data_IF_468988829576
#
_entry.id   IF_468988829576
#
_cell.length_a   1.000
_cell.length_b   1.000
_cell.length_c   1.000
_cell.angle_alpha   90.00
_cell.angle_beta   90.00
_cell.angle_gamma   90.00
#
_symmetry.space_group_name_H-M   'P 1'
#
loop_
_entity.id
_entity.type
_entity.pdbx_description
1 polymer ?
#
# COMPACT_ATOMS: atom_id res chain seq x y z
N UNK A 1 -11.13 -14.51 -11.25
CA UNK A 1 -10.15 -14.01 -12.70
C UNK A 1 -8.72 -12.95 -11.59
N UNK A 2 -9.87 -11.84 -10.93
CA UNK A 2 -8.32 -11.06 -10.00
C UNK A 2 -7.88 -11.41 -9.06
N UNK A 3 -8.27 -12.34 -7.92
CA UNK A 3 -7.48 -12.71 -7.03
C UNK A 3 -6.59 -13.86 -7.73
N UNK A 4 -6.74 -14.22 -8.67
CA UNK A 4 -5.56 -15.11 -9.10
C UNK A 4 -4.52 -14.41 -9.79
N UNK A 5 -5.29 -13.76 -10.44
CA UNK A 5 -4.06 -12.37 -10.94
C UNK A 5 -2.45 -12.19 -10.13
N UNK A 6 -3.92 -11.61 -8.89
CA UNK A 6 -2.79 -10.92 -7.89
C UNK A 6 -1.89 -12.02 -6.99
N UNK A 7 -2.97 -13.46 -6.98
CA UNK A 7 -1.74 -14.84 -6.42
C UNK A 7 -0.81 -14.72 -6.75
N UNK A 8 -0.93 -14.50 -8.12
CA UNK A 8 0.29 -15.21 -9.41
C UNK A 8 1.43 -14.07 -9.39
N UNK A 9 1.21 -12.75 -9.67
CA UNK A 9 1.84 -11.82 -9.67
C UNK A 9 2.14 -10.96 -8.72
N UNK A 10 2.23 -10.80 -7.50
CA UNK A 10 2.50 -9.93 -6.48
C UNK A 10 2.52 -10.93 -5.04
N UNK A 11 1.50 -11.79 -5.61
CA UNK A 11 1.81 -12.64 -3.76
C UNK A 11 2.27 -13.82 -3.65
N UNK A 12 3.09 -14.32 -4.86
CA UNK A 12 3.64 -15.75 -5.15
C UNK A 12 4.68 -15.61 -4.26
N UNK A 13 5.53 -16.55 -3.85
CA UNK A 13 6.92 -16.20 -3.34
C UNK A 13 7.80 -15.68 -4.47
N UNK A 14 7.58 -16.18 -5.54
CA UNK A 14 8.37 -15.82 -7.27
C UNK A 14 8.04 -14.23 -6.95
N UNK A 15 6.90 -14.04 -7.06
CA UNK A 15 7.09 -12.27 -7.19
C UNK A 15 7.34 -11.34 -6.35
N UNK A 16 7.07 -12.05 -4.45
CA UNK A 16 7.73 -11.20 -3.75
C UNK A 16 9.16 -11.22 -3.73
N UNK A 17 9.87 -12.70 -4.26
CA UNK A 17 11.10 -12.57 -4.34
C UNK A 17 11.87 -11.27 -5.55
N UNK A 18 10.64 -11.01 -6.71
CA UNK A 18 10.82 -10.25 -7.81
C UNK A 18 11.03 -8.97 -7.31
N UNK A 19 9.69 -8.47 -6.83
CA UNK A 19 9.68 -7.46 -5.71
C UNK A 19 10.80 -6.93 -4.54
N UNK A 20 11.27 -7.62 -4.15
CA UNK A 20 12.29 -7.60 -2.93
C UNK A 20 13.17 -6.28 -3.15
N UNK A 21 13.57 -6.18 -4.21
CA UNK A 21 14.98 -4.80 -4.81
C UNK A 21 13.99 -3.95 -4.31
N UNK A 22 12.39 -3.62 -5.09
CA UNK A 22 11.82 -2.55 -4.95
C UNK A 22 11.55 -2.13 -3.33
N UNK A 23 11.13 -3.00 -2.56
CA UNK A 23 10.92 -2.49 -1.14
C UNK A 23 12.25 -2.20 -0.57
N UNK A 24 13.32 -2.47 -0.25
CA UNK A 24 14.92 -2.53 0.09
C UNK A 24 15.00 -1.52 -0.34
N UNK A 25 14.71 -1.04 -1.47
CA UNK A 25 15.44 0.19 -1.84
C UNK A 25 14.31 1.51 -1.42
N UNK A 26 13.13 1.10 -1.43
CA UNK A 26 12.00 2.28 -0.79
C UNK A 26 12.58 2.47 0.75
N UNK A 27 12.96 1.12 1.81
CA UNK A 27 13.26 1.12 3.33
C UNK A 27 14.46 2.23 3.04
N UNK A 28 15.17 1.59 1.99
CA UNK A 28 16.82 2.44 2.16
C UNK A 28 16.41 3.99 1.78
N UNK A 29 15.35 4.77 1.21
CA UNK A 29 15.56 6.05 1.30
C UNK A 29 14.93 6.44 2.42
N UNK A 30 13.89 5.64 3.51
CA UNK A 30 12.96 6.24 4.00
C UNK A 30 14.23 5.87 5.36
N UNK A 31 14.90 5.41 5.21
CA UNK A 31 16.70 5.13 6.62
C UNK A 31 17.41 6.48 6.38
N UNK A 32 17.67 6.35 5.12
CA UNK A 32 18.31 7.55 4.87
C UNK A 32 17.83 8.91 5.48
N UNK A 33 17.07 8.86 4.88
CA UNK A 33 16.30 10.51 5.29
C UNK A 33 15.84 10.46 6.74
N UNK A 34 15.48 9.68 7.43
CA UNK A 34 15.26 9.66 8.96
C UNK A 34 16.78 9.67 9.76
N UNK A 35 17.64 9.37 9.14
CA UNK A 35 19.30 9.36 9.41
C UNK A 35 19.68 10.82 9.03
N UNK A 36 19.14 11.71 7.97
CA UNK A 36 19.54 12.82 7.73
C UNK A 36 18.62 13.47 8.82
N UNK A 37 17.74 13.27 9.24
CA UNK A 37 16.62 14.45 10.32
C UNK A 37 17.48 14.12 11.42
N UNK A 38 17.83 12.93 11.65
CA UNK A 38 18.33 12.51 13.55
C UNK A 38 19.76 13.41 13.66
N UNK A 39 20.47 13.80 12.53
CA UNK A 39 21.89 14.52 12.49
C UNK A 39 21.11 16.16 12.98
N UNK A 40 19.92 16.14 12.55
CA UNK A 40 19.80 17.96 12.54
C UNK A 40 18.62 17.82 14.13
N UNK A 41 18.39 16.60 14.81
CA UNK A 41 17.70 16.27 16.05
C UNK A 41 16.41 16.51 15.38
N UNK A 42 15.59 16.85 14.77
CA UNK A 42 14.61 17.28 13.78
C UNK A 42 13.13 16.12 14.59
N UNK A 43 11.81 16.31 14.70
CA UNK A 43 10.80 15.58 14.84
C UNK A 43 10.29 14.90 13.44
N UNK A 44 9.93 13.91 13.49
CA UNK A 44 9.34 13.30 12.21
C UNK A 44 8.22 12.79 12.43
N UNK A 45 6.87 12.80 11.22
CA UNK A 45 5.89 12.60 11.61
C UNK A 45 6.06 11.09 11.23
N UNK A 46 6.36 10.05 11.83
CA UNK A 46 6.29 8.67 11.30
C UNK A 46 5.48 7.87 10.46
N UNK A 47 4.00 8.43 10.81
CA UNK A 47 2.85 7.68 10.15
C UNK A 47 2.86 8.10 8.44
N UNK A 48 3.23 9.65 8.35
CA UNK A 48 3.39 10.02 7.07
C UNK A 48 4.75 9.93 5.83
N UNK A 49 5.87 9.41 7.15
CA UNK A 49 6.85 9.29 6.23
C UNK A 49 6.72 7.17 5.75
N UNK A 50 5.96 6.66 6.58
CA UNK A 50 5.77 5.21 6.30
C UNK A 50 4.61 5.20 5.48
N UNK A 51 3.75 5.76 5.50
CA UNK A 51 2.95 5.91 4.20
C UNK A 51 3.12 6.28 3.04
N UNK A 52 3.95 7.17 2.98
CA UNK A 52 5.19 7.73 1.61
C UNK A 52 5.31 6.39 1.24
N UNK A 53 6.45 5.83 2.10
CA UNK A 53 7.24 4.67 1.83
C UNK A 53 6.37 3.37 1.40
N UNK A 54 5.47 2.80 2.45
CA UNK A 54 4.29 1.58 1.32
C UNK A 54 3.84 2.15 0.43
N UNK A 55 3.40 3.88 -0.16
CA UNK A 55 2.67 3.60 -1.50
C UNK A 55 3.71 3.92 -2.26
N UNK A 56 5.18 4.32 -2.00
CA UNK A 56 5.95 3.77 -3.51
C UNK A 56 6.64 2.75 -3.77
N UNK A 57 6.68 1.79 -2.66
CA UNK A 57 6.91 0.10 -2.88
C UNK A 57 5.54 -0.36 -3.85
N UNK A 58 4.57 0.13 -3.34
CA UNK A 58 2.92 -0.24 -3.87
C UNK A 58 2.71 0.48 -5.76
N UNK A 59 3.62 1.44 -5.58
CA UNK A 59 3.47 1.74 -7.11
C UNK A 59 4.34 1.80 -7.48
N UNK A 60 5.50 1.43 -7.43
CA UNK A 60 6.84 0.74 -8.32
C UNK A 60 6.11 -0.43 -8.66
N UNK A 61 5.52 -1.72 -7.48
CA UNK A 61 5.20 -2.83 -7.81
C UNK A 61 3.90 -3.02 -9.09
N UNK A 62 3.21 -1.77 -8.85
CA UNK A 62 2.19 -1.66 -9.63
C UNK A 62 1.91 -0.77 -10.65
N UNK A 63 2.80 -0.28 -11.39
CA UNK A 63 3.07 1.16 -12.12
C UNK A 63 4.09 1.18 -12.56
N UNK A 64 5.20 0.58 -12.02
CA UNK A 64 6.61 0.84 -12.34
C UNK A 64 7.61 2.23 -12.54
N UNK A 65 6.36 2.60 -11.42
CA UNK A 65 7.04 4.18 -10.80
C UNK A 65 6.57 4.27 -9.35
N UNK A 66 7.28 5.55 -8.70
CA UNK A 66 6.82 6.16 -7.72
C UNK A 66 6.28 7.14 -7.94
N UNK A 67 5.26 7.43 -7.24
CA UNK A 67 4.64 8.46 -6.47
C UNK A 67 4.66 9.71 -5.80
N UNK A 68 5.46 9.14 -4.74
CA UNK A 68 6.09 10.20 -3.97
C UNK A 68 7.11 10.85 -4.15
N UNK A 69 7.95 11.92 -4.72
CA UNK A 69 9.13 12.22 -4.83
C UNK A 69 8.98 13.69 -4.30
N UNK A 70 10.27 13.86 -3.67
CA UNK A 70 10.54 15.43 -2.37
C UNK A 70 11.23 16.13 -3.21
N UNK A 71 12.01 15.53 -4.53
CA UNK A 71 13.00 16.78 -5.17
C UNK A 71 12.84 16.75 -6.31
N UNK A 72 11.68 16.52 -7.26
CA UNK A 72 11.23 16.78 -8.64
C UNK A 72 11.33 18.19 -9.13
N UNK A 73 10.87 18.43 -10.47
CA UNK A 73 10.19 19.82 -11.23
C UNK A 73 8.86 20.18 -10.84
N UNK A 74 8.68 21.73 -10.99
CA UNK A 74 7.15 21.94 -10.26
C UNK A 74 5.96 21.20 -11.67
N UNK A 75 6.27 20.19 -12.25
CA UNK A 75 5.10 19.86 -12.71
C UNK A 75 4.93 18.16 -12.71
N UNK A 76 6.03 17.61 -12.30
CA UNK A 76 6.05 15.97 -11.88
C UNK A 76 5.59 16.19 -9.99
N UNK A 77 5.96 16.86 -9.24
CA UNK A 77 5.93 17.51 -8.16
C UNK A 77 4.00 17.76 -7.98
N UNK A 78 3.43 18.62 -8.91
CA UNK A 78 2.42 18.50 -8.79
C UNK A 78 1.03 17.36 -9.13
N UNK A 79 1.51 16.40 -9.48
CA UNK A 79 0.87 15.28 -10.60
C UNK A 79 1.19 14.00 -8.95
N UNK A 80 2.36 14.50 -8.52
CA UNK A 80 3.24 13.60 -7.01
C UNK A 80 1.75 13.78 -6.26
N UNK A 81 1.74 15.37 -6.17
CA UNK A 81 1.21 16.21 -4.97
C UNK A 81 -0.49 15.83 -5.16
N UNK A 82 -0.96 15.52 -6.09
CA UNK A 82 -2.90 15.37 -6.72
C UNK A 82 -2.71 13.76 -6.09
N UNK A 83 -1.61 12.70 -6.30
CA UNK A 83 -2.40 11.04 -6.29
C UNK A 83 -2.01 11.49 -5.06
N UNK A 84 -1.13 11.73 -4.22
CA UNK A 84 -0.61 11.93 -2.70
C UNK A 84 -2.18 12.61 -2.12
N UNK A 85 -2.58 13.72 -2.27
CA UNK A 85 -4.32 13.78 -1.93
C UNK A 85 -5.59 12.45 -2.11
N UNK A 86 -5.20 12.54 -3.46
CA UNK A 86 -6.06 10.99 -3.73
C UNK A 86 -5.79 9.84 -2.97
N UNK A 87 -4.69 9.45 -2.51
CA UNK A 87 -4.63 8.62 -1.87
C UNK A 87 -4.90 8.26 -0.36
N UNK A 88 -4.92 9.52 0.11
CA UNK A 88 -5.20 10.56 1.36
C UNK A 88 -6.57 10.67 1.66
N UNK A 89 -7.50 11.00 0.32
CA UNK A 89 -9.07 11.29 0.59
C UNK A 89 -9.56 9.78 0.50
N UNK A 90 -9.25 8.74 -0.20
CA UNK A 90 -9.42 7.32 -0.27
C UNK A 90 -9.43 6.45 1.73
N UNK A 91 -8.34 7.16 2.27
CA UNK A 91 -8.06 6.69 3.37
C UNK A 91 -9.26 6.99 4.25
N UNK A 92 -9.66 8.56 3.78
CA UNK A 92 -10.49 9.36 4.89
C UNK A 92 -11.83 8.66 4.55
N UNK A 93 -11.95 7.49 3.57
CA UNK A 93 -13.31 7.09 3.02
C UNK A 93 -14.28 6.04 4.49
N UNK A 94 -13.49 5.33 5.20
CA UNK A 94 -13.54 5.00 6.61
C UNK A 94 -14.71 5.41 7.12
N UNK A 95 -15.92 6.16 6.81
CA UNK A 95 -16.72 6.84 7.48
C UNK A 95 -17.96 5.40 7.80
N UNK A 96 -18.94 6.01 8.97
CA UNK A 96 -20.18 5.31 9.08
C UNK A 96 -21.25 6.44 8.06
N UNK A 97 -22.25 5.40 7.31
CA UNK A 97 -22.89 6.34 6.34
C UNK A 97 -24.30 6.22 6.99
N UNK A 98 -25.04 6.45 7.93
CA UNK A 98 -26.22 6.80 7.83
C UNK A 98 -27.42 5.78 7.25
N UNK A 99 -27.13 6.31 5.52
CA UNK A 99 -28.09 6.14 4.54
C UNK A 99 -27.46 4.83 4.21
N UNK A 100 -26.15 3.79 4.62
CA UNK A 100 -26.38 2.40 4.85
C UNK A 100 -27.41 1.49 5.55
N UNK A 101 -27.35 1.99 6.91
CA UNK A 101 -28.30 1.32 7.98
C UNK A 101 -29.28 1.52 8.03
N UNK A 102 -29.97 3.05 7.30
CA UNK A 102 -31.67 3.59 7.48
C UNK A 102 -32.02 4.00 5.72
N UNK A 103 -32.38 2.60 4.97
CA UNK A 103 -32.72 2.83 3.89
C UNK A 103 -33.18 3.82 3.41
N UNK A 104 -34.20 4.24 4.43
CA UNK A 104 -35.28 5.72 3.52
C UNK A 104 -34.26 6.98 3.71
N UNK A 105 -33.15 6.96 4.56
CA UNK A 105 -32.48 8.43 4.49
C UNK A 105 -31.25 8.16 3.37
N UNK A 106 -31.15 7.37 2.43
CA UNK A 106 -29.76 6.75 1.36
C UNK A 106 -30.15 7.79 0.49
N UNK A 107 -31.16 7.90 -0.03
CA UNK A 107 -30.89 9.21 -0.95
C UNK A 107 -30.81 10.41 -0.94
N UNK A 108 -31.07 11.00 0.67
CA UNK A 108 -30.51 12.33 1.11
C UNK A 108 -29.15 12.24 1.21
N UNK A 109 -28.57 11.66 1.06
CA UNK A 109 -26.75 12.19 1.21
C UNK A 109 -26.87 12.59 2.59
N UNK A 110 -27.24 12.63 3.69
CA UNK A 110 -27.43 13.62 4.66
C UNK A 110 -25.95 13.59 5.63
N UNK A 111 -25.39 13.21 5.63
CA UNK A 111 -23.71 12.93 5.54
C UNK A 111 -22.97 14.08 4.68
N UNK A 112 -23.19 13.75 3.49
CA UNK A 112 -22.30 13.60 1.70
C UNK A 112 -21.74 12.79 1.27
N UNK A 113 -21.29 11.45 2.33
CA UNK A 113 -20.47 10.82 2.18
C UNK A 113 -20.38 10.15 0.59
N UNK A 114 -21.73 9.85 0.29
CA UNK A 114 -21.85 8.99 -1.31
C UNK A 114 -21.29 10.47 -2.02
N UNK A 115 -21.83 11.50 -2.41
CA UNK A 115 -21.30 12.75 -3.04
C UNK A 115 -19.88 13.25 -2.93
N UNK A 116 -19.25 12.91 -1.99
CA UNK A 116 -18.08 12.94 -1.96
C UNK A 116 -17.53 11.89 -2.35
N UNK A 117 -17.67 10.23 -2.12
CA UNK A 117 -16.93 9.21 -2.57
C UNK A 117 -16.69 9.35 -3.99
N UNK A 118 -18.43 9.62 -4.98
CA UNK A 118 -18.41 10.13 -6.12
C UNK A 118 -17.16 10.60 -6.87
N UNK A 119 -17.61 12.00 -6.12
CA UNK A 119 -16.01 12.89 -6.10
C UNK A 119 -15.12 12.42 -6.39
N UNK A 120 -14.39 11.90 -5.55
CA UNK A 120 -13.12 11.07 -5.37
C UNK A 120 -12.94 9.91 -6.58
N UNK A 121 -13.78 9.31 -6.14
CA UNK A 121 -13.65 8.37 -7.62
C UNK A 121 -13.76 8.17 -8.79
N UNK A 122 -14.29 9.78 -9.59
CA UNK A 122 -14.03 10.26 -10.44
C UNK A 122 -12.54 10.82 -10.77
N UNK A 123 -11.87 11.57 -9.60
CA UNK A 123 -10.34 11.94 -10.00
C UNK A 123 -9.92 10.61 -9.77
N UNK A 124 -9.69 9.83 -8.74
CA UNK A 124 -8.91 8.80 -9.27
C UNK A 124 -9.25 8.13 -10.64
N UNK A 125 -10.61 7.94 -11.27
CA UNK A 125 -10.74 7.10 -12.36
C UNK A 125 -9.63 8.18 -13.73
N UNK A 126 -9.63 9.75 -13.44
CA UNK A 126 -9.13 10.06 -14.28
C UNK A 126 -7.32 9.95 -14.62
N UNK A 127 -6.95 10.26 -13.30
CA UNK A 127 -5.80 9.85 -12.83
C UNK A 127 -5.22 8.29 -13.32
N UNK A 128 -5.83 7.45 -13.20
CA UNK A 128 -5.68 6.06 -13.76
C UNK A 128 -5.32 5.58 -14.92
N UNK A 129 -6.42 6.53 -15.68
CA UNK A 129 -6.62 6.86 -17.18
C UNK A 129 -5.60 7.55 -17.99
N UNK A 130 -5.00 8.25 -17.20
CA UNK A 130 -3.82 9.23 -17.56
C UNK A 130 -2.89 7.88 -17.35
N UNK A 131 -2.57 7.56 -16.58
CA UNK A 131 -1.18 6.15 -16.20
C UNK A 131 -1.15 5.14 -17.28
N UNK A 132 -2.72 4.84 -17.64
CA UNK A 132 -2.99 4.04 -18.41
C UNK A 132 -2.89 4.37 -19.54
N UNK A 133 -2.85 5.58 -20.37
CA UNK A 133 -2.38 5.70 -21.56
C UNK A 133 -1.13 6.45 -21.37
N UNK A 134 -0.65 6.75 -20.46
CA UNK A 134 1.22 7.00 -20.60
C UNK A 134 1.83 5.41 -20.93
N UNK A 135 1.01 4.34 -19.82
CA UNK A 135 1.90 3.39 -19.89
C UNK A 135 1.76 2.76 -21.37
N UNK A 136 0.57 2.41 -22.26
CA UNK A 136 0.50 2.49 -23.54
C UNK A 136 1.60 3.49 -24.84
N UNK A 137 1.62 4.64 -24.23
CA UNK A 137 2.22 5.31 -25.22
C UNK A 137 3.71 4.63 -25.24
N UNK A 138 4.48 4.66 -23.65
CA UNK A 138 5.52 3.92 -23.60
C UNK A 138 6.09 2.53 -24.62
N UNK A 139 5.51 1.74 -25.08
CA UNK A 139 5.51 0.22 -25.47
C UNK A 139 6.22 -0.93 -24.32
N UNK A 140 6.35 -0.06 -22.67
CA UNK A 140 7.32 -0.78 -22.21
C UNK A 140 6.88 -1.71 -21.64
N UNK A 141 7.25 -3.02 -21.78
CA UNK A 141 7.28 -4.47 -21.47
C UNK A 141 7.59 -4.83 -20.06
N UNK A 142 7.32 -3.74 -18.79
CA UNK A 142 7.61 -3.68 -17.50
C UNK A 142 7.29 -5.20 -17.09
N UNK A 143 7.46 -5.65 -16.16
CA UNK A 143 7.47 -6.36 -15.22
C UNK A 143 6.02 -6.54 -14.23
N UNK A 144 6.03 -4.88 -14.18
CA UNK A 144 5.03 -4.42 -12.98
C UNK A 144 3.61 -4.68 -13.24
N UNK A 145 2.55 -4.61 -12.36
CA UNK A 145 1.56 -5.35 -12.82
C UNK A 145 0.46 -5.11 -13.65
N UNK A 146 0.26 -3.50 -14.00
CA UNK A 146 -0.10 -2.66 -14.94
C UNK A 146 0.11 -3.80 -16.81
N UNK A 147 1.65 -3.55 -16.60
CA UNK A 147 1.68 -4.37 -18.18
C UNK A 147 1.24 -5.48 -18.09
N UNK A 148 1.42 -6.68 -16.76
CA UNK A 148 0.54 -7.91 -16.82
C UNK A 148 -1.09 -7.43 -17.03
N UNK A 149 -1.37 -6.71 -16.43
CA UNK A 149 -2.42 -7.01 -17.10
C UNK A 149 -3.05 -6.52 -18.30
N UNK A 150 -2.57 -5.34 -19.14
CA UNK A 150 -2.73 -4.68 -20.49
C UNK A 150 -2.19 -5.84 -21.24
N UNK A 151 -0.95 -7.07 -20.99
CA UNK A 151 -1.07 -8.19 -21.69
C UNK A 151 -2.04 -9.45 -21.87
N UNK A 152 -2.88 -8.92 -20.57
CA UNK A 152 -3.50 -10.01 -20.44
C UNK A 152 -5.17 -9.83 -21.16
N UNK A 153 -5.55 -8.13 -20.63
CA UNK A 153 -6.27 -7.55 -22.04
C UNK A 153 -6.43 -7.75 -23.66
N UNK A 154 -5.37 -7.46 -24.17
CA UNK A 154 -5.03 -7.91 -25.14
C UNK A 154 -5.17 -9.36 -25.86
N UNK A 155 -4.60 -10.84 -24.87
CA UNK A 155 -4.82 -12.13 -24.87
C UNK A 155 -6.18 -12.27 -25.32
N UNK A 156 -6.50 -12.18 -26.31
CA UNK A 156 -8.22 -12.41 -26.68
C UNK A 156 -8.42 -13.85 -26.61
N UNK A 157 -7.56 -15.11 -26.74
CA UNK A 157 -7.81 -16.28 -26.76
C UNK A 157 -8.12 -17.14 -25.19
N UNK A 158 -7.94 -16.85 -24.36
CA UNK A 158 -7.82 -17.25 -22.79
C UNK A 158 -9.57 -17.54 -22.25
N UNK A 159 -10.02 -18.87 -22.03
CA UNK A 159 -11.06 -19.13 -21.46
C UNK A 159 -11.44 -18.33 -20.36
N UNK A 160 -11.13 -17.16 -19.68
CA UNK A 160 -11.41 -16.29 -19.15
C UNK A 160 -11.59 -15.22 -19.49
N UNK A 161 -12.91 -14.05 -19.20
CA UNK A 161 -13.28 -12.92 -19.45
C UNK A 161 -12.77 -11.84 -19.82
N UNK A 162 -12.82 -11.16 -21.04
CA UNK A 162 -11.74 -10.23 -21.23
C UNK A 162 -12.04 -8.72 -20.23
N UNK A 163 -10.83 -9.04 -19.73
CA UNK A 163 -10.07 -7.61 -18.92
C UNK A 163 -10.24 -6.42 -18.84
N UNK A 164 -11.12 -5.54 -18.42
CA UNK A 164 -11.71 -4.27 -18.90
C UNK A 164 -10.91 -3.32 -18.50
N UNK A 165 -10.50 -2.28 -18.82
CA UNK A 165 -9.60 -1.34 -18.49
C UNK A 165 -10.98 -0.62 -17.10
N UNK A 166 -12.22 -0.60 -16.68
CA UNK A 166 -12.83 -0.81 -15.37
C UNK A 166 -12.13 -1.70 -14.54
N UNK A 167 -12.03 -2.70 -14.70
CA UNK A 167 -11.69 -4.31 -13.60
C UNK A 167 -10.10 -3.52 -13.54
N UNK A 168 -9.24 -3.24 -14.40
CA UNK A 168 -7.94 -2.96 -14.41
C UNK A 168 -7.62 -1.83 -13.36
N UNK A 169 -8.06 -0.31 -13.71
CA UNK A 169 -8.58 0.43 -12.33
C UNK A 169 -8.95 0.16 -10.90
N UNK A 170 -10.30 -0.88 -10.95
CA UNK A 170 -10.13 -1.39 -10.09
C UNK A 170 -9.18 -1.87 -9.10
N UNK A 171 -8.62 -2.67 -9.98
CA UNK A 171 -8.17 -3.08 -9.19
C UNK A 171 -6.87 -2.56 -8.07
N UNK A 172 -6.26 -1.46 -9.30
CA UNK A 172 -5.30 -0.32 -8.58
C UNK A 172 -5.62 0.21 -8.01
N UNK A 173 -6.73 0.41 -7.63
CA UNK A 173 -7.83 1.51 -6.79
C UNK A 173 -7.21 0.58 -5.37
N UNK A 174 -8.30 -0.72 -5.40
CA UNK A 174 -8.27 -1.85 -4.34
C UNK A 174 -6.96 -2.12 -3.75
N UNK A 175 -6.36 -2.17 -4.61
CA UNK A 175 -4.55 -2.74 -3.87
C UNK A 175 -4.12 -0.92 -3.05
N UNK A 176 -4.02 -0.10 -3.88
CA UNK A 176 -3.72 1.49 -3.34
C UNK A 176 -4.17 1.63 -1.67
N UNK A 177 -5.51 1.19 -1.92
CA UNK A 177 -6.45 1.50 -0.51
C UNK A 177 -6.19 0.72 0.76
N UNK A 178 -6.14 -1.09 0.06
CA UNK A 178 -5.77 -1.99 1.20
C UNK A 178 -4.48 -2.11 1.37
N UNK A 179 -3.53 -1.56 0.73
CA UNK A 179 -1.72 -2.13 1.46
C UNK A 179 -1.59 -0.77 1.73
N UNK A 180 -1.78 0.75 1.62
CA UNK A 180 -1.07 1.85 2.29
C UNK A 180 -1.00 1.76 3.72
N UNK A 181 -2.65 2.36 3.87
CA UNK A 181 -2.45 2.73 5.71
C UNK A 181 -2.59 1.41 6.26
N UNK A 182 -3.02 0.08 6.02
CA UNK A 182 -2.99 -0.96 6.60
C UNK A 182 -1.57 -1.40 7.47
N UNK A 183 -0.48 -1.04 6.24
CA UNK A 183 0.69 -1.92 6.74
C UNK A 183 1.62 -0.17 6.96
N UNK A 184 0.94 0.65 6.86
CA UNK A 184 1.97 2.30 7.68
C UNK A 184 1.61 1.78 9.08
N UNK A 185 0.15 2.15 9.60
CA UNK A 185 -0.32 2.08 10.93
C UNK A 185 0.19 0.70 11.77
N UNK A 186 0.32 -0.39 10.90
CA UNK A 186 1.28 -1.75 11.42
C UNK A 186 2.32 -1.04 12.26
N UNK A 187 3.20 -0.79 11.37
CA UNK A 187 4.59 -0.37 11.63
C UNK A 187 4.83 1.25 12.68
N UNK A 188 4.12 2.24 12.37
CA UNK A 188 4.03 2.59 13.40
C UNK A 188 2.97 2.53 14.84
N UNK A 189 2.20 1.41 15.14
CA UNK A 189 2.07 0.96 16.13
C UNK A 189 3.16 0.14 16.64
N UNK A 190 4.09 -0.36 15.80
CA UNK A 190 5.65 -1.25 16.36
C UNK A 190 6.42 -0.66 17.11
N UNK A 191 7.02 0.66 16.05
CA UNK A 191 7.64 1.13 17.16
C UNK A 191 6.99 2.24 18.15
N UNK A 192 5.95 2.70 18.01
CA UNK A 192 5.61 3.30 18.94
C UNK A 192 5.28 2.49 20.09
N UNK A 193 4.57 1.27 20.49
CA UNK A 193 5.23 0.26 21.31
C UNK A 193 6.66 0.04 22.15
N UNK A 194 7.21 0.06 21.08
CA UNK A 194 8.67 -0.21 20.93
C UNK A 194 9.26 0.73 21.82
N UNK A 195 9.30 2.31 21.57
CA UNK A 195 9.79 3.61 21.88
C UNK A 195 9.05 3.69 23.95
N UNK A 196 8.13 3.01 24.21
CA UNK A 196 7.13 2.97 24.86
C UNK A 196 8.05 2.02 25.81
N UNK A 197 8.37 0.73 25.52
CA UNK A 197 9.12 -0.08 25.99
C UNK A 197 10.79 -0.62 25.90
N UNK A 198 11.36 0.32 26.02
CA UNK A 198 13.08 0.24 25.47
C UNK A 198 13.59 -0.97 25.88
N UNK A 199 13.49 -2.20 26.89
CA UNK A 199 13.75 -2.74 27.27
C UNK A 199 13.43 -4.40 25.46
N UNK A 200 12.09 -3.98 25.15
CA UNK A 200 11.94 -4.55 23.81
C UNK A 200 12.33 -4.29 22.64
N UNK A 201 12.68 -2.75 22.72
CA UNK A 201 13.93 -2.14 21.85
C UNK A 201 14.89 -2.40 22.02
N UNK A 202 15.14 -2.39 22.77
CA UNK A 202 16.87 -3.07 22.79
C UNK A 202 17.17 -4.28 22.85
N UNK A 203 16.69 -5.59 23.08
CA UNK A 203 16.27 -6.80 22.65
C UNK A 203 16.38 -7.01 21.23
N UNK A 204 15.19 -5.98 20.50
CA UNK A 204 15.27 -6.36 19.30
C UNK A 204 16.30 -5.82 18.37
N UNK A 205 17.29 -4.73 19.09
CA UNK A 205 18.36 -4.54 18.76
C UNK A 205 19.61 -5.49 18.90
N UNK A 206 19.70 -6.10 20.09
CA UNK A 206 20.51 -7.21 20.11
C UNK A 206 20.72 -8.42 19.06
N UNK A 207 19.60 -8.85 18.85
CA UNK A 207 18.97 -10.02 18.07
C UNK A 207 19.57 -9.13 16.30
N UNK A 208 19.25 -7.90 15.99
CA UNK A 208 19.63 -7.84 14.70
C UNK A 208 21.37 -6.90 14.41
N UNK A 209 21.80 -6.94 15.82
CA UNK A 209 23.44 -6.98 15.53
C UNK A 209 24.03 -8.14 15.44
N UNK A 210 23.48 -9.01 16.28
CA UNK A 210 23.83 -10.71 16.10
C UNK A 210 23.91 -11.39 15.04
N UNK A 211 22.60 -10.87 14.46
CA UNK A 211 22.51 -11.58 13.15
C UNK A 211 22.90 -11.03 12.03
N UNK A 212 22.64 -10.08 11.86
CA UNK A 212 22.90 -8.43 10.53
C UNK A 212 23.72 -8.45 10.71
N UNK A 213 24.92 -7.99 12.23
CA UNK A 213 25.64 -7.36 12.49
C UNK A 213 25.16 -5.64 12.03
N UNK A 214 26.56 -4.81 12.05
CA UNK A 214 26.64 -3.64 11.52
C UNK A 214 26.96 -2.59 10.08
N UNK A 215 27.44 -3.80 9.86
CA UNK A 215 28.38 -3.38 8.17
C UNK A 215 27.12 -3.47 7.08
N UNK A 216 25.71 -3.75 7.14
CA UNK A 216 24.51 -3.57 6.00
C UNK A 216 23.38 -3.39 6.64
N UNK A 217 22.08 -3.15 5.43
CA UNK A 217 21.13 -2.78 5.90
C UNK A 217 20.45 -4.61 6.55
N UNK A 218 19.44 -4.95 7.40
CA UNK A 218 18.26 -6.03 7.02
C UNK A 218 18.06 -6.11 5.81
N UNK A 219 18.23 -7.56 5.52
CA UNK A 219 17.43 -7.88 4.06
C UNK A 219 16.09 -8.93 4.42
N UNK A 220 15.17 -9.10 3.93
CA UNK A 220 13.74 -9.92 4.03
C UNK A 220 14.87 -11.63 3.84
N UNK A 221 15.91 -11.69 3.25
CA UNK A 221 16.67 -13.10 3.54
C UNK A 221 17.04 -13.37 5.12
N UNK A 222 17.00 -11.81 6.10
CA UNK A 222 17.55 -12.43 7.26
C UNK A 222 16.66 -12.57 8.57
N UNK A 223 15.10 -12.19 7.70
CA UNK A 223 13.80 -12.76 8.62
C UNK A 223 13.99 -14.21 9.17
N UNK A 224 14.04 -15.23 9.12
CA UNK A 224 13.89 -16.67 9.22
C UNK A 224 14.66 -16.55 10.67
N UNK A 225 16.12 -15.89 10.13
CA UNK A 225 17.00 -16.16 11.88
C UNK A 225 16.44 -14.97 12.77
N UNK A 226 15.64 -14.08 12.73
CA UNK A 226 15.04 -12.58 13.29
C UNK A 226 13.40 -13.53 14.31
N UNK A 227 13.42 -14.43 14.68
CA UNK A 227 12.73 -14.41 15.75
C UNK A 227 11.62 -13.42 16.85
N UNK A 228 12.73 -12.63 17.25
CA UNK A 228 12.08 -11.70 17.79
C UNK A 228 11.59 -10.77 17.25
N UNK A 229 12.47 -10.39 16.50
CA UNK A 229 11.72 -9.10 15.55
C UNK A 229 10.36 -9.64 14.85
N UNK A 230 10.20 -11.21 14.52
CA UNK A 230 8.60 -11.64 14.15
C UNK A 230 7.72 -11.79 15.37
N UNK A 231 8.16 -12.07 16.64
CA UNK A 231 7.46 -11.75 17.57
C UNK A 231 6.87 -10.78 18.00
N UNK A 232 7.59 -9.43 17.68
CA UNK A 232 7.25 -7.98 17.82
C UNK A 232 6.15 -7.56 16.51
N UNK A 233 6.31 -8.39 15.79
CA UNK A 233 5.62 -8.23 14.35
C UNK A 233 4.27 -8.62 14.57
N UNK A 234 4.04 -10.12 15.32
CA UNK A 234 3.13 -11.10 15.69
C UNK A 234 2.30 -10.34 16.87
N UNK A 235 3.11 -9.67 17.74
CA UNK A 235 2.18 -9.22 18.85
C UNK A 235 1.81 -7.72 18.34
N UNK A 236 2.12 -6.93 17.47
CA UNK A 236 1.24 -5.55 17.12
C UNK A 236 0.24 -6.48 16.06
N UNK A 237 0.07 -7.53 15.41
CA UNK A 237 -0.96 -7.62 15.11
C UNK A 237 -2.49 -7.61 16.06
N UNK A 238 -1.61 -8.93 17.13
CA UNK A 238 -2.68 -9.00 17.88
C UNK A 238 -2.93 -7.96 18.92
N UNK A 239 -2.22 -6.93 19.52
CA UNK A 239 -2.70 -5.52 20.32
C UNK A 239 -3.30 -4.84 19.68
N UNK A 240 -2.62 -4.15 17.77
CA UNK A 240 -3.03 -3.49 17.55
C UNK A 240 -3.93 -3.16 15.93
N UNK A 241 -4.54 -4.60 15.75
CA UNK A 241 -5.21 -4.76 14.14
C UNK A 241 -5.35 -3.42 13.33
N UNK A 242 -4.95 -3.43 12.49
CA UNK A 242 -5.72 -2.49 11.17
C UNK A 242 -6.59 -2.19 10.90
N UNK A 243 -7.48 -3.53 11.24
CA UNK A 243 -8.53 -4.00 10.42
C UNK A 243 -9.31 -4.62 11.59
N UNK A 244 -9.67 -4.32 12.80
CA UNK A 244 -10.48 -4.65 14.21
C UNK A 244 -11.69 -5.63 13.97
N UNK A 245 -12.45 -5.36 12.95
CA UNK A 245 -13.46 -5.74 12.37
C UNK A 245 -13.43 -6.74 11.36
N UNK A 246 -12.61 -6.75 10.70
CA UNK A 246 -12.23 -7.52 9.16
C UNK A 246 -12.90 -6.40 8.33
N UNK A 247 -13.05 -6.90 6.85
CA UNK A 247 -14.14 -6.55 6.50
C UNK A 247 -15.50 -7.38 6.15
N UNK A 248 -16.61 -6.33 6.00
CA UNK A 248 -17.99 -7.08 6.20
C UNK A 248 -17.85 -8.08 5.23
N UNK A 249 -18.65 -9.80 5.95
CA UNK A 249 -19.20 -10.65 4.88
C UNK A 249 -20.27 -10.60 5.11
N UNK A 250 -20.87 -11.54 4.01
CA UNK A 250 -22.22 -11.71 3.56
C UNK A 250 -22.45 -13.27 3.16
N UNK A 251 -23.61 -13.54 4.18
CA UNK A 251 -23.68 -15.54 3.70
C UNK A 251 -23.97 -15.52 1.79
N UNK A 252 -23.67 -16.10 1.53
CA UNK A 252 -24.05 -16.33 0.09
C UNK A 252 -25.37 -16.96 -0.23
N UNK A 253 -25.47 -17.81 0.32
CA UNK A 253 -26.75 -18.96 0.96
C UNK A 253 -27.24 -18.95 2.33
N UNK A 254 -28.87 -19.25 2.21
CA UNK A 254 -28.88 -19.26 4.22
C UNK A 254 -28.34 -20.40 4.57
N UNK A 255 -28.09 -19.98 5.36
CA UNK A 255 -27.19 -20.42 6.80
C UNK A 255 -28.08 -21.39 7.87
N UNK A 256 -28.10 -22.62 7.78
CA UNK A 256 -28.74 -23.33 8.54
C UNK A 256 -28.48 -23.43 10.11
#
# INVERSE_FOLDING_TARGET
MLRKLCALHLFSPKALDNLRPVREAEVSILARALHARAQNHSPVNMGQALMACATNALSKAMLGRRVFIEDEEEEASKEAAEFKELVMDIMKTGVSNVGDFVPALKWFDVQGVVAKMKKLHRRFDMFLDKVIAEHQAMADTGADLLSVMMRLKEDVDGDGGKLTNTDIKALLLNLFAAGTDTSSSTIEWALSEMIRRPEILKRAQIELDFVVGRDRLVSEADLPNLPFLEAIVKETFRLHPSTPLSLPHMASETCK
#
